data_IF_778859025357
#
_entry.id   IF_778859025357
#
_cell.length_a   1.000
_cell.length_b   1.000
_cell.length_c   1.000
_cell.angle_alpha   90.00
_cell.angle_beta   90.00
_cell.angle_gamma   90.00
#
_symmetry.space_group_name_H-M   'P 1'
#
loop_
_entity.id
_entity.type
_entity.pdbx_description
1 polymer ?
#
# COMPACT_ATOMS: atom_id res chain seq x y z
N UNK A 1 33.25 -41.29 12.05
CA UNK A 1 33.20 -40.00 13.05
C UNK A 1 33.07 -38.89 11.61
N UNK A 2 33.76 -38.33 11.07
CA UNK A 2 34.37 -37.60 10.23
C UNK A 2 33.06 -37.44 8.82
N UNK A 3 31.94 -38.38 8.58
CA UNK A 3 30.86 -38.31 7.80
C UNK A 3 29.56 -38.31 8.55
N UNK A 4 29.56 -37.98 9.78
CA UNK A 4 28.83 -37.58 11.07
C UNK A 4 29.06 -36.14 10.71
N UNK A 5 30.13 -35.70 11.03
CA UNK A 5 30.18 -34.08 11.53
C UNK A 5 30.46 -33.22 9.87
N UNK A 6 30.47 -33.77 8.42
CA UNK A 6 29.98 -33.55 7.74
C UNK A 6 28.24 -33.25 7.13
N UNK A 7 27.58 -34.12 7.49
CA UNK A 7 26.18 -34.09 7.61
C UNK A 7 26.06 -32.79 8.74
N UNK A 8 26.38 -32.77 9.81
CA UNK A 8 26.13 -31.82 10.73
C UNK A 8 25.88 -30.17 10.36
N UNK A 9 27.28 -30.13 9.45
CA UNK A 9 27.87 -29.03 8.79
C UNK A 9 26.55 -28.56 7.83
N UNK A 10 26.26 -29.24 7.08
CA UNK A 10 25.13 -29.12 5.83
C UNK A 10 24.16 -28.71 6.11
N UNK A 11 23.29 -29.23 7.69
CA UNK A 11 22.63 -29.30 8.13
C UNK A 11 22.08 -27.56 9.14
N UNK A 12 23.45 -26.99 9.25
CA UNK A 12 23.44 -26.15 10.09
C UNK A 12 23.70 -24.65 8.66
N UNK A 13 24.27 -25.15 7.66
CA UNK A 13 24.05 -24.01 6.62
C UNK A 13 22.59 -23.90 5.49
N UNK A 14 22.00 -24.51 5.98
CA UNK A 14 20.21 -24.59 5.39
C UNK A 14 19.67 -23.89 5.99
N UNK A 15 19.57 -23.14 7.02
CA UNK A 15 18.82 -22.64 8.09
C UNK A 15 19.02 -21.09 7.76
N UNK A 16 19.89 -20.67 7.12
CA UNK A 16 19.66 -18.72 6.75
C UNK A 16 18.49 -18.53 5.78
N UNK A 17 17.19 -18.81 6.01
CA UNK A 17 16.29 -18.12 6.08
C UNK A 17 16.54 -16.73 6.16
N UNK A 18 16.73 -16.13 4.81
CA UNK A 18 16.39 -14.61 4.87
C UNK A 18 15.16 -14.05 4.98
N UNK A 19 15.13 -13.79 6.57
CA UNK A 19 13.73 -13.11 6.56
C UNK A 19 13.65 -11.77 6.20
N UNK A 20 13.37 -11.77 4.79
CA UNK A 20 12.71 -10.90 4.17
C UNK A 20 11.71 -9.86 5.26
N UNK A 21 12.39 -8.99 5.59
CA UNK A 21 11.27 -7.87 6.73
C UNK A 21 10.68 -7.41 5.33
N UNK A 22 8.76 -7.03 5.63
CA UNK A 22 8.84 -6.91 4.97
C UNK A 22 8.41 -4.74 5.35
N UNK A 23 8.00 -4.64 3.92
CA UNK A 23 8.50 -2.90 4.00
C UNK A 23 7.48 -2.06 4.63
N UNK A 24 6.39 -2.40 4.53
CA UNK A 24 4.95 -1.59 5.17
C UNK A 24 4.83 -2.51 6.61
N UNK A 25 4.37 -1.38 7.73
CA UNK A 25 3.35 -2.18 8.48
C UNK A 25 2.27 -1.13 8.68
N UNK A 26 1.23 -2.52 7.83
CA UNK A 26 0.08 -1.33 7.72
C UNK A 26 -1.04 -2.10 8.90
N UNK A 27 -1.85 -0.64 9.43
CA UNK A 27 -3.00 -1.21 10.65
C UNK A 27 -4.45 -0.66 9.70
N UNK A 28 -5.41 -1.62 9.80
CA UNK A 28 -6.93 -1.59 9.32
C UNK A 28 -7.30 -1.38 10.62
N UNK A 29 -8.48 -0.58 9.98
CA UNK A 29 -9.73 -0.26 10.57
C UNK A 29 -10.96 0.10 9.46
N UNK A 30 -12.10 -1.13 10.29
CA UNK A 30 -13.17 -1.22 9.49
C UNK A 30 -14.02 -0.22 9.82
N UNK A 31 -15.02 0.92 9.63
CA UNK A 31 -16.28 1.23 10.36
C UNK A 31 -16.99 0.79 9.39
N UNK A 32 -18.41 0.75 9.78
CA UNK A 32 -19.62 0.04 9.13
C UNK A 32 -20.56 0.66 9.85
N UNK A 33 -20.94 2.10 9.74
CA UNK A 33 -22.35 2.91 10.42
C UNK A 33 -23.39 2.68 10.13
N UNK A 34 -23.63 2.22 8.87
CA UNK A 34 -24.73 2.20 7.99
C UNK A 34 -25.48 0.73 7.97
N UNK A 35 -24.61 -0.40 8.36
CA UNK A 35 -24.67 -1.58 7.75
C UNK A 35 -26.04 -2.68 8.35
N UNK A 36 -27.01 -3.04 7.47
CA UNK A 36 -27.68 -4.04 8.11
C UNK A 36 -27.49 -4.93 7.12
N UNK A 37 -27.44 -5.60 6.30
CA UNK A 37 -27.56 -7.21 5.38
C UNK A 37 -26.41 -7.92 5.87
N UNK A 38 -25.00 -7.51 5.55
CA UNK A 38 -23.99 -8.32 6.06
C UNK A 38 -23.66 -8.64 7.11
N UNK A 39 -23.00 -9.91 7.82
CA UNK A 39 -22.84 -10.61 8.93
C UNK A 39 -21.47 -9.58 9.47
N UNK A 40 -21.27 -9.05 10.43
CA UNK A 40 -20.27 -8.28 11.27
C UNK A 40 -19.38 -8.97 10.95
N UNK A 41 -19.00 -10.21 11.07
CA UNK A 41 -17.67 -11.42 10.68
C UNK A 41 -17.01 -11.05 9.65
N UNK A 42 -17.73 -10.46 8.37
CA UNK A 42 -17.02 -10.54 6.94
C UNK A 42 -16.21 -9.04 7.10
N UNK A 43 -16.67 -8.03 7.83
CA UNK A 43 -15.57 -7.27 8.66
C UNK A 43 -14.54 -7.53 9.34
N UNK A 44 -14.50 -8.26 10.04
CA UNK A 44 -13.42 -8.56 10.89
C UNK A 44 -12.76 -9.76 10.15
N UNK A 45 -13.08 -10.31 9.01
CA UNK A 45 -12.17 -11.20 8.29
C UNK A 45 -11.49 -9.90 7.34
N UNK A 46 -12.68 -9.44 6.61
CA UNK A 46 -11.95 -8.48 5.69
C UNK A 46 -10.05 -7.47 6.24
N UNK A 47 -10.71 -6.97 7.25
CA UNK A 47 -10.17 -6.49 7.95
C UNK A 47 -8.25 -7.40 8.64
N UNK A 48 -8.72 -8.35 8.68
CA UNK A 48 -7.53 -9.79 8.76
C UNK A 48 -6.66 -9.86 7.32
N UNK A 49 -7.77 -9.84 6.43
CA UNK A 49 -7.25 -10.37 5.23
C UNK A 49 -6.56 -9.14 4.62
N UNK A 50 -6.93 -7.61 4.34
CA UNK A 50 -6.30 -6.24 4.35
C UNK A 50 -5.22 -6.48 4.70
N UNK A 51 -4.82 -6.48 5.86
CA UNK A 51 -3.54 -6.71 6.91
C UNK A 51 -2.67 -7.84 6.38
N UNK A 52 -2.62 -9.02 6.58
CA UNK A 52 -2.33 -10.08 5.92
C UNK A 52 -1.46 -9.54 4.34
N UNK A 53 -2.53 -9.17 3.51
CA UNK A 53 -2.07 -8.88 1.84
C UNK A 53 -1.04 -7.62 2.23
N UNK A 54 -1.21 -6.65 2.72
CA UNK A 54 -0.66 -5.38 2.57
C UNK A 54 0.78 -5.57 3.57
N UNK A 55 0.67 -6.57 4.49
CA UNK A 55 1.78 -6.69 5.17
C UNK A 55 2.50 -8.14 4.93
N UNK A 56 2.40 -8.86 4.22
CA UNK A 56 3.56 -10.01 3.48
C UNK A 56 3.16 -10.19 2.10
N UNK A 57 2.81 -9.37 1.16
CA UNK A 57 3.33 -8.70 -0.11
C UNK A 57 4.83 -8.71 -0.26
N UNK A 58 5.36 -8.87 -0.64
CA UNK A 58 6.76 -8.31 -1.12
C UNK A 58 6.56 -7.17 -2.05
N UNK A 59 6.63 -5.96 -1.82
CA UNK A 59 6.18 -4.82 -2.44
C UNK A 59 7.64 -4.64 -3.88
N UNK A 60 8.87 -4.59 -3.06
CA UNK A 60 10.01 -4.45 -3.02
C UNK A 60 11.24 -5.67 -3.12
N UNK A 61 12.74 -4.97 -3.81
CA UNK A 61 13.12 -5.99 -3.63
C UNK A 61 14.50 -6.19 -2.43
N UNK A 62 14.18 -4.83 -2.05
CA UNK A 62 15.22 -3.98 -0.91
C UNK A 62 14.75 -4.61 0.55
N UNK A 63 15.71 -4.88 1.51
CA UNK A 63 15.92 -5.60 2.82
C UNK A 63 15.61 -4.71 3.76
N UNK A 64 14.40 -4.49 4.50
CA UNK A 64 13.98 -3.51 5.40
C UNK A 64 14.30 -4.43 6.63
N UNK A 65 15.15 -3.37 7.55
CA UNK A 65 14.86 -3.68 9.37
C UNK A 65 13.46 -3.23 9.70
N UNK A 66 13.18 -4.09 10.34
CA UNK A 66 11.66 -3.64 11.56
C UNK A 66 11.56 -2.22 11.81
N UNK A 67 12.68 -1.29 12.33
CA UNK A 67 12.60 -0.34 12.87
C UNK A 67 12.36 0.61 11.27
N UNK A 68 12.72 0.55 10.22
CA UNK A 68 12.63 1.12 8.86
C UNK A 68 11.31 0.72 8.26
N UNK A 69 10.44 -0.13 8.64
CA UNK A 69 9.53 -0.56 8.18
C UNK A 69 8.66 0.98 8.02
N UNK A 70 7.73 1.59 6.92
CA UNK A 70 6.93 2.84 6.96
C UNK A 70 5.53 2.10 7.41
N UNK A 71 5.13 2.75 8.87
CA UNK A 71 3.61 2.61 9.08
C UNK A 71 3.13 3.63 8.12
N UNK A 72 1.90 2.33 8.64
CA UNK A 72 0.50 2.79 6.92
C UNK A 72 -1.18 2.90 8.31
N UNK A 73 -1.46 4.04 8.17
CA UNK A 73 -3.09 3.73 8.67
C UNK A 73 -4.01 3.49 7.82
N UNK A 74 -4.57 2.68 7.84
CA UNK A 74 -5.49 2.36 6.83
C UNK A 74 -7.11 2.86 7.23
N UNK A 75 -7.70 3.49 7.46
CA UNK A 75 -9.60 3.46 7.68
C UNK A 75 -10.46 3.71 6.51
N UNK A 76 -11.18 2.35 6.73
CA UNK A 76 -12.15 1.90 5.67
C UNK A 76 -13.38 2.46 6.10
N UNK A 77 -13.77 3.04 5.26
CA UNK A 77 -15.76 3.47 6.11
C UNK A 77 -16.39 2.99 5.25
N UNK A 78 -17.03 1.77 5.49
CA UNK A 78 -17.90 0.87 4.84
C UNK A 78 -19.40 1.47 4.84
N UNK A 79 -19.94 2.07 3.88
CA UNK A 79 -21.00 3.44 4.07
C UNK A 79 -22.49 2.71 3.06
N UNK A 80 -21.88 2.15 1.87
CA UNK A 80 -22.89 1.50 1.05
C UNK A 80 -22.78 0.19 1.17
N UNK A 81 -24.01 -0.84 0.94
CA UNK A 81 -24.18 -2.11 0.86
C UNK A 81 -24.69 -2.26 -0.33
N UNK A 82 -24.23 -2.75 -1.71
CA UNK A 82 -25.29 -2.86 -3.03
C UNK A 82 -25.52 -4.41 -2.54
N UNK A 83 -25.53 -5.64 -2.31
CA UNK A 83 -25.64 -6.68 -2.10
C UNK A 83 -24.73 -7.01 -0.61
N UNK A 84 -24.99 -8.96 -0.31
CA UNK A 84 -24.34 -8.93 0.74
C UNK A 84 -22.82 -9.62 0.79
N UNK A 85 -22.18 -9.32 -0.34
CA UNK A 85 -20.74 -9.56 -0.84
C UNK A 85 -20.01 -8.34 -1.79
N UNK A 86 -20.55 -7.23 -2.10
CA UNK A 86 -20.31 -5.78 -2.59
C UNK A 86 -20.58 -4.85 -2.07
N UNK A 87 -19.73 -3.93 -1.53
CA UNK A 87 -19.67 -2.91 -0.62
C UNK A 87 -19.39 -1.64 -1.18
N UNK A 88 -19.53 -0.34 -1.27
CA UNK A 88 -18.89 0.91 -1.42
C UNK A 88 -18.73 1.96 -0.03
N UNK A 89 -17.51 2.84 -0.17
CA UNK A 89 -17.21 3.67 0.79
C UNK A 89 -16.33 4.76 0.85
N UNK A 90 -15.67 5.18 2.04
CA UNK A 90 -14.33 5.82 1.87
C UNK A 90 -13.09 4.92 2.10
N UNK A 91 -12.07 5.50 1.81
CA UNK A 91 -10.48 4.56 2.20
C UNK A 91 -9.64 5.88 2.95
N UNK A 92 -9.48 5.79 4.23
CA UNK A 92 -8.48 7.31 4.66
C UNK A 92 -7.47 6.28 4.61
N UNK A 93 -5.96 6.95 3.69
CA UNK A 93 -4.65 6.76 4.10
C UNK A 93 -3.51 7.68 4.62
N UNK A 94 -2.59 7.00 5.65
CA UNK A 94 -1.76 7.84 6.27
C UNK A 94 -0.88 7.01 6.42
N UNK A 95 0.22 7.56 5.83
CA UNK A 95 1.52 6.94 5.82
C UNK A 95 2.94 7.86 6.45
N UNK A 96 3.30 7.57 7.12
CA UNK A 96 4.54 7.82 8.00
C UNK A 96 5.72 7.28 8.31
N UNK A 97 6.83 8.09 8.30
CA UNK A 97 8.29 7.31 8.60
C UNK A 97 8.93 8.48 10.17
N UNK A 98 9.62 7.83 10.62
CA UNK A 98 10.14 8.10 11.81
C UNK A 98 11.41 9.38 11.22
N UNK A 99 11.91 10.17 11.72
CA UNK A 99 12.84 11.15 11.63
C UNK A 99 14.53 10.50 12.36
N UNK A 100 15.35 10.60 11.23
CA UNK A 100 16.51 9.86 11.85
C UNK A 100 16.78 10.16 13.19
N UNK A 101 17.48 10.09 13.87
CA UNK A 101 18.13 9.59 15.66
C UNK A 101 17.00 10.11 16.51
N UNK A 102 15.48 10.22 16.21
CA UNK A 102 14.50 10.44 16.96
C UNK A 102 13.43 9.33 16.96
N UNK A 103 12.61 9.16 18.11
CA UNK A 103 11.40 8.77 18.09
C UNK A 103 9.72 9.60 17.55
N UNK A 104 10.44 10.94 16.96
CA UNK A 104 9.65 11.69 16.45
C UNK A 104 8.91 11.10 14.76
N UNK A 105 7.68 11.22 14.64
CA UNK A 105 7.45 10.39 13.63
C UNK A 105 6.64 12.00 12.41
N UNK A 106 7.03 11.80 11.03
CA UNK A 106 6.42 12.08 9.79
C UNK A 106 5.74 12.37 8.64
N UNK A 107 4.50 12.91 8.98
CA UNK A 107 3.53 12.34 7.47
C UNK A 107 4.44 12.46 6.16
N UNK A 108 4.28 11.45 5.57
CA UNK A 108 4.67 11.41 3.91
C UNK A 108 3.33 11.81 3.36
N UNK A 109 2.09 10.84 3.24
CA UNK A 109 1.09 11.05 3.08
C UNK A 109 -0.27 10.68 3.95
N UNK A 110 -1.16 11.92 3.59
CA UNK A 110 -2.43 11.70 3.78
C UNK A 110 -3.83 11.99 3.14
N UNK A 111 -4.24 10.68 2.86
CA UNK A 111 -5.35 11.35 1.58
C UNK A 111 -6.90 10.11 1.90
N UNK A 112 -7.82 10.64 1.42
CA UNK A 112 -9.31 10.47 1.27
C UNK A 112 -9.61 9.89 0.11
N UNK A 113 -9.64 8.54 -0.06
CA UNK A 113 -10.46 8.37 -1.28
C UNK A 113 -11.73 7.68 -1.03
N UNK A 114 -12.70 8.44 -2.00
CA UNK A 114 -14.10 9.02 -1.51
C UNK A 114 -14.71 7.50 -2.68
N UNK A 115 -14.09 6.65 -3.24
CA UNK A 115 -14.47 6.43 -4.95
C UNK A 115 -13.83 4.80 -4.70
N UNK A 116 -14.49 4.43 -3.70
CA UNK A 116 -14.03 2.96 -3.06
C UNK A 116 -15.30 2.25 -3.08
N UNK A 117 -15.11 1.61 -4.24
CA UNK A 117 -16.28 0.10 -4.33
C UNK A 117 -15.42 -1.32 -4.60
N UNK A 118 -15.82 -2.23 -3.90
CA UNK A 118 -15.38 -3.77 -3.99
C UNK A 118 -16.50 -4.65 -3.58
N UNK A 119 -15.92 -5.73 -3.78
CA UNK A 119 -16.20 -7.04 -3.88
C UNK A 119 -15.50 -7.86 -2.38
N UNK A 120 -16.33 -8.26 -2.02
CA UNK A 120 -15.14 -9.50 -0.86
C UNK A 120 -16.38 -10.48 -0.04
N UNK A 121 -15.98 -11.76 -0.57
CA UNK A 121 -16.55 -12.96 0.20
C UNK A 121 -15.59 -13.26 1.73
N UNK A 122 -16.43 -14.02 2.87
CA UNK A 122 -15.62 -14.69 4.14
C UNK A 122 -14.62 -15.47 3.15
N UNK A 123 -13.44 -15.86 3.99
CA UNK A 123 -12.28 -16.17 3.80
C UNK A 123 -11.56 -16.28 2.25
N UNK A 124 -12.21 -15.27 1.25
CA UNK A 124 -11.23 -14.87 -0.28
C UNK A 124 -10.00 -14.15 0.13
N UNK A 125 -8.63 -14.93 -0.36
CA UNK A 125 -7.73 -14.19 -0.28
C UNK A 125 -8.13 -12.52 -1.13
N UNK A 126 -7.09 -11.66 -1.10
CA UNK A 126 -6.44 -11.04 -1.56
C UNK A 126 -4.99 -11.13 -2.21
N UNK A 127 -5.14 -11.12 -3.62
CA UNK A 127 -3.57 -11.56 -4.23
C UNK A 127 -3.67 -9.96 -5.03
N UNK A 128 -1.96 -10.01 -5.60
CA UNK A 128 -1.67 -9.07 -6.22
C UNK A 128 -0.91 -9.77 -7.53
N UNK A 129 -1.12 -9.23 -8.68
CA UNK A 129 -0.71 -10.06 -9.65
C UNK A 129 -0.29 -8.61 -11.00
N UNK A 130 1.01 -8.95 -10.80
CA UNK A 130 2.01 -7.12 -11.44
C UNK A 130 1.05 -6.66 -12.79
N UNK A 131 0.89 -8.30 -13.56
CA UNK A 131 0.25 -7.74 -15.42
C UNK A 131 -0.93 -7.90 -14.89
N UNK A 132 -1.39 -8.61 -13.96
CA UNK A 132 -3.31 -8.62 -14.40
C UNK A 132 -4.10 -8.05 -13.27
N UNK A 133 -4.88 -8.03 -14.04
CA UNK A 133 -6.43 -7.13 -12.46
C UNK A 133 -6.81 -8.70 -12.32
N UNK A 134 -6.95 -8.78 -11.13
CA UNK A 134 -7.38 -10.12 -9.89
C UNK A 134 -8.67 -9.48 -9.41
N UNK A 135 -8.57 -8.38 -8.63
CA UNK A 135 -10.64 -8.09 -8.03
C UNK A 135 -10.05 -5.89 -7.73
N UNK A 136 -11.20 -5.27 -7.44
CA UNK A 136 -11.07 -4.04 -7.47
C UNK A 136 -10.42 -3.82 -6.21
N UNK A 137 -10.59 -4.06 -5.05
CA UNK A 137 -9.63 -4.43 -3.62
C UNK A 137 -8.52 -4.20 -3.98
N UNK A 138 -8.18 -5.96 -4.25
CA UNK A 138 -6.61 -5.62 -4.43
C UNK A 138 -5.74 -4.72 -5.34
N UNK A 139 -6.85 -4.30 -6.43
CA UNK A 139 -5.97 -3.07 -7.37
C UNK A 139 -5.98 -2.07 -6.18
N UNK A 140 -7.04 -1.50 -5.40
CA UNK A 140 -7.26 -0.17 -4.60
C UNK A 140 -5.95 -0.44 -3.55
N UNK A 141 -5.59 -1.33 -3.03
CA UNK A 141 -4.65 -1.51 -1.79
C UNK A 141 -2.80 -1.47 -2.74
N UNK A 142 -2.89 -2.04 -3.89
CA UNK A 142 -2.03 -2.07 -4.06
C UNK A 142 -1.59 -0.55 -5.12
N UNK A 143 -2.31 -0.24 -5.62
CA UNK A 143 -1.87 1.04 -6.15
C UNK A 143 -1.32 2.04 -4.88
N UNK A 144 -2.44 2.08 -3.54
CA UNK A 144 -2.01 3.08 -2.64
C UNK A 144 -0.62 2.25 -1.81
N UNK A 145 -0.31 0.77 -1.43
CA UNK A 145 0.62 0.59 -1.19
C UNK A 145 2.24 1.28 -1.81
N UNK A 146 2.22 1.43 -3.66
CA UNK A 146 2.97 1.55 -4.51
C UNK A 146 3.02 3.10 -4.41
N UNK A 147 2.20 3.95 -4.24
CA UNK A 147 1.90 5.47 -3.87
C UNK A 147 2.78 5.82 -2.24
N UNK A 148 2.52 5.22 -1.02
CA UNK A 148 3.35 5.29 -0.16
C UNK A 148 4.95 5.37 -0.10
N UNK A 149 4.93 3.63 -0.43
CA UNK A 149 6.89 3.37 -1.66
C UNK A 149 7.09 4.28 -2.16
N UNK A 150 6.59 5.02 -3.27
CA UNK A 150 7.02 6.60 -3.76
C UNK A 150 7.46 7.54 -2.94
N UNK A 151 6.54 7.92 -2.19
CA UNK A 151 6.21 8.91 -1.52
C UNK A 151 7.69 9.04 -0.48
N UNK A 152 7.78 7.50 0.01
CA UNK A 152 9.33 7.08 1.00
C UNK A 152 10.14 7.40 0.45
N UNK A 153 10.57 6.72 -0.77
CA UNK A 153 12.14 7.11 -1.29
C UNK A 153 12.33 8.37 -2.07
N UNK A 154 11.30 9.07 -2.19
CA UNK A 154 11.36 10.76 -2.44
C UNK A 154 12.07 11.56 -1.41
N UNK A 155 11.69 10.91 -0.10
CA UNK A 155 11.92 11.48 1.09
C UNK A 155 12.96 11.17 1.54
N UNK A 156 13.74 10.39 0.90
CA UNK A 156 15.24 9.43 1.36
C UNK A 156 16.38 10.42 -0.01
N UNK A 157 15.82 10.67 -1.03
CA UNK A 157 16.51 10.49 -2.14
C UNK A 157 15.49 11.76 -3.07
N UNK A 158 16.31 12.54 -4.27
CA UNK A 158 15.70 12.93 -4.94
C UNK A 158 14.89 12.28 -6.11
N UNK A 159 13.76 12.20 -6.33
CA UNK A 159 13.15 11.53 -7.56
C UNK A 159 13.31 10.10 -7.17
N UNK A 160 13.39 9.34 -6.14
CA UNK A 160 13.55 7.72 -5.54
C UNK A 160 12.28 7.39 -5.83
N UNK A 161 11.41 7.58 -5.58
CA UNK A 161 9.99 7.27 -5.59
C UNK A 161 9.76 6.54 -7.15
N UNK A 162 10.58 7.48 -8.29
CA UNK A 162 9.89 7.29 -9.53
C UNK A 162 9.60 5.86 -9.80
N UNK A 163 10.37 4.53 -9.57
CA UNK A 163 10.32 3.49 -10.45
C UNK A 163 8.41 2.74 -9.66
N UNK A 164 8.29 2.87 -8.33
CA UNK A 164 7.04 2.84 -7.49
C UNK A 164 5.54 3.61 -7.99
N UNK A 165 6.08 5.09 -8.87
CA UNK A 165 5.04 5.62 -9.08
C UNK A 165 4.46 4.55 -10.29
N UNK A 166 5.45 5.12 -11.29
CA UNK A 166 5.08 4.02 -12.47
C UNK A 166 4.87 2.47 -12.24
N UNK A 167 4.90 1.66 -11.39
CA UNK A 167 4.28 0.60 -10.48
C UNK A 167 2.72 0.41 -10.66
N UNK A 168 2.35 2.19 -9.80
CA UNK A 168 1.49 2.75 -9.73
C UNK A 168 0.29 2.77 -10.45
N UNK A 169 0.87 3.77 -11.81
CA UNK A 169 0.51 3.63 -13.02
C UNK A 169 0.58 2.46 -13.53
N UNK A 170 0.83 1.48 -13.52
CA UNK A 170 0.50 0.18 -14.27
C UNK A 170 -0.55 -0.70 -13.65
N UNK A 171 -0.66 -0.25 -12.27
CA UNK A 171 -1.88 -1.16 -11.33
C UNK A 171 -3.02 -0.46 -12.40
N UNK A 172 -3.00 1.33 -12.64
CA UNK A 172 -4.05 1.50 -13.17
C UNK A 172 -4.67 1.28 -14.69
N UNK A 173 -2.98 0.64 -15.67
CA UNK A 173 -3.25 -0.20 -17.17
C UNK A 173 -3.88 -1.43 -16.89
N UNK A 174 -3.39 -1.94 -15.57
CA UNK A 174 -4.50 -3.62 -15.88
C UNK A 174 -5.85 -3.39 -15.71
N UNK A 175 -6.46 -2.53 -14.71
CA UNK A 175 -8.11 -2.38 -14.69
C UNK A 175 -8.83 -2.38 -16.19
N UNK A 176 -9.54 -3.47 -16.19
CA UNK A 176 -10.40 -3.34 -17.53
C UNK A 176 -11.15 -2.08 -17.86
N UNK A 177 -11.52 -1.83 -18.90
CA UNK A 177 -12.64 -0.85 -19.60
C UNK A 177 -13.72 -0.79 -18.88
N UNK A 178 -14.41 -1.92 -18.71
CA UNK A 178 -15.65 -2.62 -18.11
C UNK A 178 -16.22 -2.35 -16.54
N UNK A 179 -14.54 -2.54 -15.63
CA UNK A 179 -13.94 -2.33 -14.40
C UNK A 179 -13.90 -0.74 -13.97
N UNK A 180 -13.15 -0.22 -14.98
CA UNK A 180 -13.21 1.33 -14.85
C UNK A 180 -14.35 1.94 -14.99
N UNK A 181 -14.97 1.49 -15.87
CA UNK A 181 -16.66 2.36 -16.05
C UNK A 181 -17.80 2.06 -14.93
N UNK A 182 -17.47 1.09 -14.59
CA UNK A 182 -18.23 0.85 -12.60
C UNK A 182 -17.72 1.12 -11.82
N UNK A 183 -16.64 1.23 -11.50
CA UNK A 183 -15.98 1.92 -10.47
C UNK A 183 -15.06 3.25 -10.46
N UNK A 184 -15.53 4.43 -10.06
CA UNK A 184 -15.30 5.53 -10.59
C UNK A 184 -13.95 5.60 -9.99
N UNK A 185 -13.00 6.32 -10.43
CA UNK A 185 -11.80 6.46 -9.87
C UNK A 185 -10.18 6.17 -10.35
N UNK A 186 -10.93 5.29 -11.53
CA UNK A 186 -9.32 4.72 -12.13
C UNK A 186 -9.28 5.33 -13.63
N UNK A 187 -9.87 6.32 -13.82
CA UNK A 187 -10.41 7.42 -15.40
C UNK A 187 -9.95 8.73 -14.90
N UNK A 188 -9.19 9.43 -15.68
CA UNK A 188 -9.40 10.69 -15.94
C UNK A 188 -11.01 11.54 -15.83
N UNK A 189 -11.70 10.56 -16.75
CA UNK A 189 -13.41 11.46 -16.39
C UNK A 189 -13.88 11.12 -14.89
N UNK A 190 -13.58 10.59 -14.47
CA UNK A 190 -13.92 10.20 -13.10
C UNK A 190 -14.17 11.19 -11.67
N UNK A 191 -13.44 13.02 -12.31
CA UNK A 191 -13.54 13.87 -11.33
C UNK A 191 -11.84 14.17 -11.53
N UNK A 192 -11.86 15.39 -10.59
CA UNK A 192 -10.57 15.67 -10.60
C UNK A 192 -9.14 15.47 -9.73
N UNK A 193 -9.83 14.71 -8.92
CA UNK A 193 -9.20 14.05 -7.47
C UNK A 193 -9.77 12.41 -6.98
N UNK A 194 -8.98 11.87 -8.01
CA UNK A 194 -8.96 10.36 -8.04
C UNK A 194 -7.09 9.71 -8.33
N UNK A 195 -7.61 8.40 -8.18
CA UNK A 195 -6.05 7.64 -8.29
C UNK A 195 -5.58 7.82 -9.41
N UNK A 196 -6.18 7.97 -10.39
CA UNK A 196 -5.34 8.58 -12.48
C UNK A 196 -4.91 9.51 -12.20
N UNK A 197 -5.06 10.84 -11.35
CA UNK A 197 -4.61 11.94 -11.20
C UNK A 197 -3.86 12.38 -10.38
N UNK A 198 -3.95 11.38 -8.98
CA UNK A 198 -2.96 11.34 -8.35
C UNK A 198 -1.15 10.45 -8.71
N UNK A 199 -1.69 9.56 -9.29
CA UNK A 199 -0.42 8.98 -10.09
C UNK A 199 0.38 9.66 -11.44
N UNK A 200 -0.34 10.55 -12.33
CA UNK A 200 -0.18 11.23 -13.31
C UNK A 200 0.32 12.21 -12.89
N UNK A 201 -0.17 13.34 -11.76
CA UNK A 201 0.56 14.46 -11.60
C UNK A 201 1.39 13.91 -10.75
N UNK A 202 2.23 13.62 -9.73
CA UNK A 202 3.35 12.59 -9.26
C UNK A 202 4.41 12.33 -10.29
N UNK A 203 4.55 11.94 -11.58
CA UNK A 203 5.43 11.44 -12.73
C UNK A 203 5.22 12.70 -13.59
N UNK A 204 4.13 13.54 -13.37
CA UNK A 204 4.32 15.21 -14.42
C UNK A 204 6.05 15.57 -13.73
N UNK A 205 6.81 16.10 -14.91
CA UNK A 205 7.75 17.22 -14.91
C UNK A 205 7.10 18.37 -14.30
N UNK A 206 5.82 18.57 -14.42
CA UNK A 206 5.64 19.95 -14.02
C UNK A 206 5.20 20.04 -12.02
N UNK A 207 5.00 18.92 -11.73
CA UNK A 207 5.07 18.62 -10.36
C UNK A 207 6.71 18.00 -9.55
N UNK A 208 7.59 18.10 -9.63
CA UNK A 208 9.02 17.86 -9.67
C UNK A 208 9.53 18.56 -8.68
N UNK A 209 9.16 20.13 -8.27
CA UNK A 209 9.69 20.57 -7.32
C UNK A 209 8.84 20.24 -6.06
N UNK A 210 7.47 19.73 -6.17
CA UNK A 210 6.86 19.47 -5.07
C UNK A 210 7.56 18.06 -4.71
N UNK A 211 8.00 16.91 -5.32
CA UNK A 211 8.81 16.37 -4.81
C UNK A 211 10.35 16.09 -4.45
N UNK A 212 10.79 17.39 -4.72
CA UNK A 212 12.48 17.58 -4.39
C UNK A 212 11.97 18.19 -3.30
N UNK A 213 10.71 19.14 -3.00
CA UNK A 213 10.22 19.64 -1.59
C UNK A 213 10.35 18.39 -0.73
N UNK A 214 9.86 17.14 -0.63
CA UNK A 214 9.77 15.96 0.01
C UNK A 214 11.32 15.52 0.53
N UNK A 215 11.83 15.60 -0.45
CA UNK A 215 13.46 14.74 0.12
C UNK A 215 13.80 16.01 0.80
N UNK A 216 14.07 17.66 0.38
CA UNK A 216 14.65 18.42 1.06
C UNK A 216 14.26 18.82 2.33
N UNK A 217 12.75 18.54 2.58
CA UNK A 217 12.08 18.61 4.22
C UNK A 217 12.68 17.68 4.69
N UNK A 218 11.90 16.59 4.22
CA UNK A 218 12.84 15.23 5.10
C UNK A 218 14.00 14.84 5.64
N UNK A 219 14.85 14.81 4.82
CA UNK A 219 16.38 14.52 4.47
C UNK A 219 17.49 15.54 4.84
N UNK A 220 16.93 16.81 4.42
CA UNK A 220 17.96 17.51 3.96
C UNK A 220 17.43 18.63 5.25
N UNK A 221 16.53 18.59 5.92
CA UNK A 221 16.08 19.52 7.27
C UNK A 221 16.15 18.42 8.17
N UNK A 222 14.51 17.46 8.24
CA UNK A 222 14.08 16.98 10.34
C UNK A 222 15.43 15.92 10.33
N UNK A 223 15.99 15.12 8.96
CA UNK A 223 16.73 14.10 9.31
C UNK A 223 18.13 14.79 10.06
N UNK A 224 18.56 16.09 9.61
CA UNK A 224 19.97 16.78 9.37
C UNK A 224 19.91 17.52 11.42
N UNK A 225 18.81 17.81 11.46
CA UNK A 225 18.47 18.62 12.81
C UNK A 225 17.72 17.28 14.16
N UNK A 226 17.96 16.39 13.80
CA UNK A 226 17.40 15.75 14.70
C UNK A 226 18.56 14.64 15.62
#
# INVERSE_FOLDING_TARGET
>A
MLRQLTLTLILCTGLLSVLHAQELDVKVTINTPTLQQADPKVFEELKAAIERFMNNQRWTNDAYQTSERIKVSIVLTVSEEYSATAFGGDLAIQAVRPVYGSTYETPLLSHLDRDVTFGYEQYQPIEYSQNSFNDNLSSILSFYAFIVLGMDYDSFSPFGGEPYFQQAQEVINTIPSSVAAANPGWQSLDGNRNRYWIVENLLSPRVRPYRQAIYDYHRQALDIMG
#
